data_IF_526879832926
#
_entry.id   IF_526879832926
#
_cell.length_a   1.000
_cell.length_b   1.000
_cell.length_c   1.000
_cell.angle_alpha   90.00
_cell.angle_beta   90.00
_cell.angle_gamma   90.00
#
_symmetry.space_group_name_H-M   'P 1'
#
loop_
_entity.id
_entity.type
_entity.pdbx_description
1 polymer ?
#
# COMPACT_ATOMS: atom_id res chain seq x y z
N UNK A 1 -42.73 -7.38 60.82
CA UNK A 1 -42.25 -8.06 61.80
C UNK A 1 -40.89 -7.73 61.28
N UNK A 2 -40.15 -6.82 61.93
CA UNK A 2 -38.69 -6.41 60.83
C UNK A 2 -37.44 -7.17 62.47
N UNK A 3 -36.35 -7.07 61.35
CA UNK A 3 -34.74 -6.91 61.76
C UNK A 3 -33.75 -6.84 61.13
N UNK A 4 -33.16 -5.38 60.65
CA UNK A 4 -31.78 -5.41 61.12
C UNK A 4 -30.57 -6.08 60.75
N UNK A 5 -29.96 -5.39 59.79
CA UNK A 5 -28.63 -5.19 59.52
C UNK A 5 -27.25 -6.06 59.74
N UNK A 6 -26.29 -6.01 58.82
CA UNK A 6 -24.80 -5.62 59.41
C UNK A 6 -23.91 -5.85 58.38
N UNK A 7 -23.44 -4.55 57.99
CA UNK A 7 -22.10 -4.43 58.26
C UNK A 7 -20.92 -4.86 56.91
N UNK A 8 -20.78 -5.48 55.66
CA UNK A 8 -19.16 -4.62 55.64
C UNK A 8 -18.17 -5.72 56.06
N UNK A 9 -16.99 -5.87 55.08
CA UNK A 9 -15.67 -5.92 55.41
C UNK A 9 -15.44 -5.53 53.69
N UNK A 10 -13.96 -5.00 54.13
CA UNK A 10 -12.84 -4.64 53.25
C UNK A 10 -11.94 -5.72 53.09
N UNK A 11 -11.40 -5.36 51.72
CA UNK A 11 -9.89 -6.14 51.80
C UNK A 11 -9.55 -7.12 51.02
N UNK A 12 -8.18 -6.79 49.76
CA UNK A 12 -7.51 -7.80 49.02
C UNK A 12 -7.90 -7.95 47.48
N UNK A 13 -7.59 -7.06 46.46
CA UNK A 13 -6.26 -6.57 46.33
C UNK A 13 -5.41 -7.50 45.20
N UNK A 14 -6.55 -7.08 43.94
CA UNK A 14 -5.53 -7.66 42.72
C UNK A 14 -5.71 -6.23 41.74
N UNK A 15 -3.98 -5.68 41.57
CA UNK A 15 -3.55 -4.96 40.93
C UNK A 15 -3.31 -5.91 39.47
N UNK A 16 -4.12 -5.65 38.12
CA UNK A 16 -3.60 -6.28 37.11
C UNK A 16 -2.70 -4.76 36.74
N UNK A 17 -1.71 -5.29 36.88
CA UNK A 17 -0.38 -4.09 36.00
C UNK A 17 -0.68 -4.66 34.89
N UNK A 18 -1.04 -4.37 33.54
CA UNK A 18 -0.65 -4.47 32.08
C UNK A 18 0.75 -3.80 31.94
N UNK A 19 1.75 -3.92 31.98
CA UNK A 19 3.08 -4.03 31.45
C UNK A 19 2.88 -3.44 30.05
N UNK A 20 2.81 -2.47 29.67
CA UNK A 20 3.25 -2.36 28.43
C UNK A 20 4.60 -2.62 27.98
N UNK A 21 5.13 -3.36 27.63
CA UNK A 21 6.71 -3.66 27.40
C UNK A 21 6.73 -2.92 26.24
N UNK A 22 7.18 -2.19 26.00
CA UNK A 22 7.85 -1.54 24.80
C UNK A 22 8.39 -2.37 24.06
N UNK A 23 8.45 -3.12 22.50
CA UNK A 23 9.37 -3.39 21.97
C UNK A 23 10.44 -2.40 21.62
N UNK A 24 11.11 -2.07 22.04
CA UNK A 24 13.08 -1.62 21.64
C UNK A 24 13.38 -3.03 20.63
N UNK A 25 13.59 -2.44 19.62
CA UNK A 25 14.25 -2.66 18.41
C UNK A 25 15.92 -2.88 19.13
N UNK A 26 17.13 -3.37 19.60
CA UNK A 26 18.21 -2.92 19.97
C UNK A 26 19.37 -4.05 18.87
N UNK A 27 20.49 -3.67 18.67
CA UNK A 27 21.61 -4.04 17.98
C UNK A 27 21.71 -3.91 16.51
N UNK A 28 22.92 -4.01 15.80
CA UNK A 28 24.34 -3.24 15.59
C UNK A 28 24.70 -4.25 14.48
N UNK A 29 26.00 -3.31 14.47
CA UNK A 29 27.18 -3.55 13.51
C UNK A 29 27.65 -4.93 13.57
N UNK A 30 27.99 -5.70 12.12
CA UNK A 30 29.11 -6.00 11.87
C UNK A 30 29.07 -7.21 10.72
N UNK A 31 29.37 -6.72 9.37
CA UNK A 31 30.79 -7.39 9.26
C UNK A 31 31.11 -6.55 7.59
N UNK A 32 32.79 -6.73 8.33
CA UNK A 32 33.33 -5.98 6.83
C UNK A 32 34.23 -7.42 6.90
N UNK A 33 34.07 -7.64 5.53
CA UNK A 33 35.44 -8.62 4.80
C UNK A 33 35.39 -8.91 3.42
N UNK A 34 36.07 -7.92 2.75
CA UNK A 34 36.43 -8.79 1.44
C UNK A 34 37.39 -9.77 1.58
N UNK A 35 37.60 -10.62 1.06
CA UNK A 35 38.92 -11.08 0.07
C UNK A 35 38.82 -11.48 -0.86
N UNK A 36 39.78 -10.82 -2.05
CA UNK A 36 40.01 -10.47 -3.34
C UNK A 36 40.62 -12.00 -4.23
N UNK A 37 39.83 -12.73 -4.98
CA UNK A 37 40.33 -13.76 -5.53
C UNK A 37 40.67 -13.59 -7.05
N UNK A 38 41.78 -13.15 -7.51
CA UNK A 38 42.64 -13.04 -8.71
C UNK A 38 42.08 -14.25 -9.80
N UNK A 39 41.72 -13.83 -10.71
CA UNK A 39 41.89 -14.89 -12.27
C UNK A 39 41.39 -14.23 -13.10
N UNK A 40 42.34 -13.70 -14.44
CA UNK A 40 43.38 -14.20 -14.94
C UNK A 40 43.07 -15.07 -16.08
N UNK A 41 42.29 -14.20 -17.17
CA UNK A 41 42.40 -14.72 -18.50
C UNK A 41 42.83 -13.58 -19.41
N UNK A 42 43.68 -14.32 -20.29
CA UNK A 42 44.76 -13.50 -21.37
C UNK A 42 44.02 -13.93 -22.60
N UNK A 43 44.26 -13.10 -23.33
CA UNK A 43 44.38 -13.03 -25.07
C UNK A 43 43.02 -11.95 -25.55
N UNK A 44 43.39 -11.84 -27.61
CA UNK A 44 43.96 -10.79 -27.55
C UNK A 44 43.12 -10.04 -29.13
N UNK A 45 44.20 -8.82 -28.77
CA UNK A 45 43.51 -7.68 -29.71
C UNK A 45 43.40 -7.45 -30.62
N UNK A 46 42.63 -6.48 -31.34
CA UNK A 46 42.61 -6.25 -32.28
C UNK A 46 43.08 -4.41 -32.56
N UNK A 47 43.54 -4.27 -33.61
CA UNK A 47 43.91 -2.48 -33.91
C UNK A 47 43.17 -2.02 -35.11
N UNK A 48 43.29 -0.80 -34.56
CA UNK A 48 43.31 0.46 -35.78
C UNK A 48 41.51 0.88 -36.18
N UNK A 49 41.04 1.68 -35.62
CA UNK A 49 41.10 2.92 -36.98
C UNK A 49 40.67 4.39 -35.86
N UNK A 50 41.34 5.20 -36.53
CA UNK A 50 41.45 6.75 -36.35
C UNK A 50 39.96 7.43 -36.40
N UNK A 51 39.70 8.34 -35.45
CA UNK A 51 39.18 9.75 -35.96
C UNK A 51 37.16 9.69 -35.78
N UNK A 52 36.78 11.02 -35.39
CA UNK A 52 37.16 11.92 -35.41
C UNK A 52 37.23 12.95 -33.94
N UNK A 53 37.48 14.22 -34.04
CA UNK A 53 37.46 14.88 -32.90
C UNK A 53 35.98 15.78 -32.68
N UNK A 54 35.39 15.45 -31.48
CA UNK A 54 34.54 16.08 -31.25
C UNK A 54 34.96 17.40 -30.37
N UNK A 55 34.44 18.74 -30.78
CA UNK A 55 34.89 19.94 -30.17
C UNK A 55 34.08 19.88 -28.41
N UNK A 56 34.89 19.54 -27.19
CA UNK A 56 34.76 20.15 -26.23
C UNK A 56 33.82 21.61 -26.15
N UNK A 57 32.24 21.39 -26.17
CA UNK A 57 31.85 22.72 -25.78
C UNK A 57 32.07 22.79 -24.37
N UNK A 58 32.77 23.16 -22.78
CA UNK A 58 32.71 23.57 -22.10
C UNK A 58 31.08 24.15 -21.82
N UNK A 59 30.43 23.32 -20.82
CA UNK A 59 29.11 23.42 -19.92
C UNK A 59 30.15 23.97 -18.53
N UNK A 60 29.79 25.46 -18.68
CA UNK A 60 30.36 25.86 -16.79
C UNK A 60 28.97 25.64 -16.22
N UNK A 61 29.79 24.29 -15.39
CA UNK A 61 28.94 24.16 -14.31
C UNK A 61 29.22 25.52 -13.52
N UNK A 62 27.49 25.54 -13.14
CA UNK A 62 27.42 26.80 -12.33
C UNK A 62 27.84 26.39 -10.82
N UNK A 63 28.87 26.64 -9.94
CA UNK A 63 29.15 26.31 -9.44
C UNK A 63 28.08 27.07 -8.23
N UNK A 64 27.91 26.13 -7.10
CA UNK A 64 26.63 26.47 -6.66
C UNK A 64 27.39 27.32 -5.20
N UNK A 65 26.92 28.12 -4.91
CA UNK A 65 27.29 29.35 -3.93
C UNK A 65 27.84 28.49 -2.55
N UNK A 66 29.48 29.18 -2.37
CA UNK A 66 29.65 28.45 -0.97
C UNK A 66 28.82 28.20 0.35
N UNK A 67 27.58 28.75 0.23
CA UNK A 67 26.59 29.05 0.95
C UNK A 67 25.46 27.73 1.02
N UNK A 68 25.24 27.61 -0.50
CA UNK A 68 24.43 26.55 -0.62
C UNK A 68 25.08 25.27 -0.53
N UNK A 69 26.62 24.93 -0.70
CA UNK A 69 27.39 23.65 -0.18
C UNK A 69 26.89 22.97 1.18
N UNK A 70 27.03 24.38 1.69
CA UNK A 70 26.16 23.99 3.24
C UNK A 70 25.33 23.78 3.52
N UNK A 71 24.45 24.46 3.32
CA UNK A 71 22.96 24.19 3.19
C UNK A 71 22.50 22.71 3.08
N UNK A 72 23.37 22.24 1.96
CA UNK A 72 23.05 20.85 1.16
C UNK A 72 23.40 19.62 2.41
N UNK A 73 24.81 20.10 3.28
CA UNK A 73 24.56 18.95 3.79
C UNK A 73 23.62 17.99 4.86
N UNK A 74 23.69 16.20 4.61
CA UNK A 74 23.13 15.52 4.73
C UNK A 74 23.77 15.37 6.51
N UNK A 75 22.58 14.58 7.25
CA UNK A 75 22.30 14.18 8.73
C UNK A 75 23.99 13.68 8.49
N UNK A 76 24.15 12.19 8.04
CA UNK A 76 25.77 12.11 8.11
C UNK A 76 26.87 12.72 8.34
N UNK A 77 26.65 13.92 7.21
CA UNK A 77 27.95 14.45 6.95
C UNK A 77 27.77 15.60 8.26
N UNK A 78 26.76 15.95 8.93
CA UNK A 78 26.84 17.19 9.98
C UNK A 78 27.21 16.30 11.28
N UNK A 79 26.67 15.22 11.34
CA UNK A 79 27.02 14.49 12.18
C UNK A 79 28.80 14.48 12.60
N UNK A 80 29.20 14.35 11.43
CA UNK A 80 30.94 14.05 11.53
C UNK A 80 31.44 15.50 11.85
N UNK A 81 30.79 16.56 11.96
CA UNK A 81 31.52 17.75 11.89
C UNK A 81 32.36 17.86 13.51
N UNK A 82 33.72 18.39 12.91
CA UNK A 82 33.86 19.01 14.33
C UNK A 82 33.36 20.26 14.57
N UNK A 83 33.79 20.97 15.70
CA UNK A 83 33.47 22.32 15.66
C UNK A 83 33.56 23.37 14.87
N UNK A 84 34.29 23.55 14.40
CA UNK A 84 34.54 24.85 13.41
C UNK A 84 33.84 24.00 12.09
N UNK A 85 33.61 23.02 11.74
CA UNK A 85 32.51 23.06 10.80
C UNK A 85 30.85 23.48 10.96
N UNK A 86 30.60 22.66 12.23
CA UNK A 86 29.51 23.30 12.43
C UNK A 86 29.28 24.67 12.82
N UNK A 87 30.40 25.49 12.94
CA UNK A 87 30.29 27.22 13.70
C UNK A 87 29.21 27.21 11.08
N UNK A 88 30.33 26.69 10.80
CA UNK A 88 29.97 27.53 9.24
C UNK A 88 28.76 26.78 8.96
N UNK A 89 28.23 25.69 9.40
CA UNK A 89 26.61 25.24 9.11
C UNK A 89 25.67 26.01 9.86
N UNK A 90 26.00 26.47 11.23
CA UNK A 90 25.00 27.41 11.67
C UNK A 90 25.00 28.61 10.99
N UNK A 91 25.97 29.31 10.50
CA UNK A 91 26.24 30.36 9.96
C UNK A 91 25.55 30.60 8.69
N UNK A 92 25.81 29.17 7.85
CA UNK A 92 25.03 29.37 6.58
C UNK A 92 23.16 29.09 6.53
N UNK A 93 23.11 28.57 7.45
CA UNK A 93 21.59 28.23 7.97
C UNK A 93 21.14 30.07 8.23
N UNK A 94 21.76 30.20 9.32
CA UNK A 94 20.92 31.88 9.89
C UNK A 94 21.08 32.87 8.59
N UNK A 95 22.10 33.08 8.34
CA UNK A 95 22.10 33.30 6.66
C UNK A 95 21.19 33.41 5.75
N UNK A 96 20.97 32.06 5.13
CA UNK A 96 19.34 31.24 5.01
C UNK A 96 18.47 32.48 5.46
N UNK A 97 18.13 32.12 6.88
CA UNK A 97 17.28 32.21 7.67
C UNK A 97 16.81 34.26 7.74
N UNK A 98 17.38 35.09 7.18
CA UNK A 98 18.18 36.28 6.62
C UNK A 98 18.45 37.00 8.35
N UNK A 99 19.12 36.18 9.74
CA UNK A 99 19.01 36.61 10.59
C UNK A 99 20.30 37.67 10.62
N UNK A 100 20.21 38.58 11.18
CA UNK A 100 21.02 39.87 11.59
C UNK A 100 22.57 39.70 12.07
N UNK A 101 23.77 39.52 11.39
CA UNK A 101 25.14 39.54 11.26
C UNK A 101 25.54 39.21 12.55
N UNK A 102 25.27 40.23 13.55
CA UNK A 102 25.36 40.32 14.77
C UNK A 102 24.97 39.24 15.81
N UNK A 103 23.93 38.86 15.28
CA UNK A 103 23.03 37.61 15.82
C UNK A 103 23.64 36.54 15.43
N UNK A 104 24.40 35.97 14.10
CA UNK A 104 25.10 35.37 13.19
C UNK A 104 26.34 34.89 14.34
N UNK A 105 27.29 36.27 14.26
CA UNK A 105 28.26 35.96 14.69
C UNK A 105 28.36 35.42 16.77
N UNK A 106 27.63 35.91 17.36
CA UNK A 106 27.30 35.84 18.31
C UNK A 106 26.77 34.68 19.14
N UNK A 107 25.79 34.03 18.01
CA UNK A 107 25.22 32.57 17.92
C UNK A 107 26.58 31.61 17.81
N UNK A 108 27.30 31.96 16.90
CA UNK A 108 28.00 30.94 16.15
C UNK A 108 29.79 30.75 17.43
N UNK A 109 29.77 31.74 18.19
CA UNK A 109 30.94 32.37 19.10
C UNK A 109 30.17 31.97 20.32
N UNK A 110 29.35 31.31 20.25
CA UNK A 110 28.62 30.23 21.62
C UNK A 110 28.52 29.39 21.20
N UNK A 111 28.22 28.84 20.35
CA UNK A 111 28.37 27.41 19.83
C UNK A 111 29.54 26.97 19.49
N UNK A 112 30.87 27.35 19.77
CA UNK A 112 32.09 26.74 19.62
C UNK A 112 32.59 27.25 20.97
N UNK A 113 32.13 28.26 21.83
CA UNK A 113 32.88 28.27 23.58
C UNK A 113 31.88 26.97 24.42
N UNK A 114 30.71 26.80 23.59
CA UNK A 114 30.49 25.09 24.69
C UNK A 114 31.10 24.22 23.52
N UNK A 115 31.18 24.31 22.82
CA UNK A 115 32.28 23.07 22.30
C UNK A 115 31.31 22.11 21.28
N UNK A 116 30.48 22.46 21.08
CA UNK A 116 29.67 21.98 20.27
C UNK A 116 29.57 21.25 19.05
N UNK A 117 29.66 20.09 19.09
CA UNK A 117 30.08 19.20 17.46
C UNK A 117 28.98 18.70 16.89
N UNK A 118 28.97 18.45 15.59
CA UNK A 118 27.98 17.79 14.39
C UNK A 118 26.67 16.61 15.71
N UNK A 119 27.42 15.88 16.14
CA UNK A 119 26.96 14.73 16.93
C UNK A 119 25.74 15.60 17.92
N UNK A 120 26.47 16.46 18.89
CA UNK A 120 25.87 17.28 19.75
C UNK A 120 24.65 18.20 19.49
N UNK A 121 25.26 18.62 18.14
CA UNK A 121 24.01 19.23 17.51
C UNK A 121 22.75 19.02 17.13
N UNK A 122 23.41 18.22 16.81
CA UNK A 122 21.75 16.86 15.90
C UNK A 122 21.13 16.18 17.56
N UNK A 123 21.10 16.71 18.75
CA UNK A 123 20.26 16.26 20.00
C UNK A 123 20.09 17.74 20.31
N UNK A 124 20.54 18.73 20.44
CA UNK A 124 19.62 19.99 20.45
C UNK A 124 18.21 20.80 20.63
N UNK A 125 17.63 20.71 21.75
CA UNK A 125 15.81 21.12 21.48
C UNK A 125 16.08 22.73 20.91
N UNK A 126 15.30 23.54 20.59
CA UNK A 126 15.05 25.04 21.07
C UNK A 126 15.07 25.08 22.63
N UNK A 127 15.06 24.66 23.22
CA UNK A 127 15.46 25.01 24.37
C UNK A 127 16.73 24.94 25.51
N UNK A 128 17.30 23.74 24.89
CA UNK A 128 18.88 23.76 25.03
C UNK A 128 19.65 24.47 24.64
N UNK A 129 18.98 25.07 22.92
CA UNK A 129 19.83 26.44 22.44
C UNK A 129 19.69 27.55 23.39
N UNK A 130 18.96 27.54 23.53
CA UNK A 130 18.68 28.86 24.72
C UNK A 130 18.81 28.88 26.02
N UNK A 131 19.24 27.68 26.41
CA UNK A 131 20.01 27.89 27.65
C UNK A 131 21.37 27.41 27.40
N UNK A 132 21.81 27.58 26.42
CA UNK A 132 23.19 27.58 25.91
C UNK A 132 23.06 29.15 25.72
N UNK A 133 21.90 30.07 25.94
CA UNK A 133 22.53 31.44 25.53
C UNK A 133 22.39 32.34 23.90
N UNK A 134 21.71 31.02 23.31
CA UNK A 134 21.19 31.42 21.81
C UNK A 134 20.06 32.01 21.91
N UNK A 135 19.95 33.27 21.71
CA UNK A 135 18.37 33.73 21.34
C UNK A 135 17.30 33.21 20.13
N UNK A 136 15.90 33.37 21.24
CA UNK A 136 14.74 32.93 20.50
C UNK A 136 14.76 32.25 18.96
N UNK A 137 15.18 33.43 18.52
CA UNK A 137 15.14 33.21 16.59
C UNK A 137 15.94 32.51 16.07
N UNK A 138 17.23 32.84 16.25
CA UNK A 138 18.27 32.15 15.77
C UNK A 138 17.90 30.40 16.49
N UNK A 139 17.80 30.03 17.08
CA UNK A 139 17.66 29.11 18.66
C UNK A 139 16.42 28.05 17.66
N UNK A 140 15.03 28.59 17.17
CA UNK A 140 14.11 28.35 16.59
C UNK A 140 14.47 27.56 15.36
N UNK A 141 15.21 28.82 14.11
CA UNK A 141 15.77 28.42 13.06
C UNK A 141 16.61 26.95 12.72
N UNK A 142 17.56 27.15 13.83
CA UNK A 142 18.57 25.96 13.67
C UNK A 142 17.64 24.76 14.40
N UNK A 143 16.87 25.04 15.69
CA UNK A 143 16.22 23.81 16.00
C UNK A 143 15.40 22.75 14.63
N UNK A 144 15.01 23.85 13.75
CA UNK A 144 13.81 23.48 12.45
C UNK A 144 14.76 23.18 11.59
N UNK A 145 15.79 23.21 11.39
CA UNK A 145 17.29 22.77 9.93
C UNK A 145 16.81 21.24 10.91
N UNK A 146 17.76 21.52 12.77
CA UNK A 146 18.26 20.01 13.23
C UNK A 146 16.75 19.30 12.65
N UNK A 147 15.71 19.51 12.85
CA UNK A 147 14.38 18.85 13.10
C UNK A 147 14.44 17.97 11.74
N UNK A 148 14.47 19.27 10.41
CA UNK A 148 14.65 19.06 9.01
C UNK A 148 15.57 17.86 8.46
N UNK A 149 16.70 17.50 9.52
CA UNK A 149 17.63 16.53 9.29
C UNK A 149 17.61 15.44 10.10
N UNK A 150 16.74 15.27 11.04
CA UNK A 150 16.62 14.33 12.17
C UNK A 150 15.09 13.52 11.55
N UNK A 151 14.15 14.29 11.13
CA UNK A 151 13.39 13.96 10.54
C UNK A 151 13.89 12.86 9.24
N UNK A 152 13.80 11.53 9.54
CA UNK A 152 14.07 10.45 8.69
C UNK A 152 14.63 11.16 7.06
N UNK A 153 15.75 10.30 6.33
CA UNK A 153 15.41 10.92 5.39
C UNK A 153 14.48 9.78 4.70
N UNK A 154 13.69 10.12 4.85
CA UNK A 154 11.97 9.47 4.05
C UNK A 154 13.03 8.62 3.36
N UNK A 155 13.49 7.16 3.10
CA UNK A 155 14.20 6.83 2.02
C UNK A 155 13.61 7.74 0.91
N UNK A 156 14.27 8.11 0.14
CA UNK A 156 13.98 8.48 -1.41
C UNK A 156 14.40 7.21 -2.28
N UNK A 157 12.82 6.39 -1.69
CA UNK A 157 12.59 5.41 -2.39
C UNK A 157 13.43 5.21 -3.43
N UNK A 158 14.70 4.60 -3.60
CA UNK A 158 15.31 3.36 -4.87
C UNK A 158 14.13 2.93 -4.24
N UNK A 159 13.39 2.02 -5.19
CA UNK A 159 12.74 1.30 -5.35
C UNK A 159 13.65 0.27 -5.46
N UNK A 160 13.43 -1.03 -4.61
CA UNK A 160 14.38 -1.87 -5.24
C UNK A 160 13.87 -2.47 -6.19
N UNK A 161 15.32 -2.32 -7.80
CA UNK A 161 15.13 -2.78 -8.47
C UNK A 161 14.81 -4.25 -8.95
N UNK A 162 13.69 -4.77 -9.15
CA UNK A 162 13.61 -5.97 -9.82
C UNK A 162 13.69 -6.56 -11.15
N UNK A 163 14.86 -7.17 -11.66
CA UNK A 163 15.14 -7.09 -13.44
C UNK A 163 14.19 -8.22 -13.82
N UNK A 164 13.67 -8.82 -13.00
CA UNK A 164 13.04 -10.18 -13.51
C UNK A 164 11.70 -10.19 -13.87
N UNK A 165 10.86 -10.14 -14.51
CA UNK A 165 9.78 -10.25 -15.23
C UNK A 165 8.58 -10.51 -14.22
N UNK A 166 8.79 -11.89 -14.18
CA UNK A 166 8.00 -12.81 -12.99
C UNK A 166 7.92 -12.42 -11.57
N UNK A 167 9.00 -11.71 -11.11
CA UNK A 167 9.21 -11.26 -9.65
C UNK A 167 7.94 -9.91 -9.73
N UNK A 168 8.47 -8.80 -10.69
CA UNK A 168 8.48 -7.40 -10.55
C UNK A 168 5.97 -8.04 -10.96
N UNK A 169 6.32 -9.10 -12.00
CA UNK A 169 4.42 -9.31 -11.84
C UNK A 169 3.95 -9.91 -10.69
N UNK A 170 4.75 -10.79 -10.05
CA UNK A 170 3.86 -11.22 -8.62
C UNK A 170 3.70 -9.67 -7.58
N UNK A 171 4.93 -9.17 -7.91
CA UNK A 171 4.87 -7.65 -6.59
C UNK A 171 3.66 -6.83 -7.24
N UNK A 172 3.46 -6.74 -8.56
CA UNK A 172 2.48 -5.74 -8.99
C UNK A 172 0.71 -6.23 -8.86
N UNK A 173 0.48 -7.75 -8.77
CA UNK A 173 -0.40 -8.08 -8.09
C UNK A 173 -0.77 -8.54 -6.96
N UNK A 174 0.44 -8.34 -5.97
CA UNK A 174 0.24 -8.20 -4.61
C UNK A 174 -0.28 -7.05 -4.67
N UNK A 175 0.71 -6.23 -5.03
CA UNK A 175 0.38 -4.22 -4.65
C UNK A 175 -1.20 -4.21 -4.58
N UNK A 176 -1.78 -4.83 -5.43
CA UNK A 176 -3.92 -4.36 -5.53
C UNK A 176 -4.00 -5.13 -4.63
N UNK A 177 -3.61 -5.92 -3.79
CA UNK A 177 -4.63 -6.91 -2.81
C UNK A 177 -3.48 -7.71 -1.66
N UNK A 178 -4.85 -7.41 -0.75
CA UNK A 178 -4.05 -7.69 0.86
C UNK A 178 -3.88 -9.58 0.79
N UNK A 179 -2.26 -9.78 0.41
CA UNK A 179 -1.92 -11.12 0.15
C UNK A 179 -1.73 -12.39 1.45
N UNK A 180 -2.34 -12.97 1.89
CA UNK A 180 -2.12 -13.93 3.45
C UNK A 180 -0.42 -14.54 2.60
N UNK A 181 1.00 -13.80 3.86
CA UNK A 181 2.27 -14.23 3.61
C UNK A 181 2.63 -14.11 4.91
N UNK A 182 3.89 -15.20 5.15
CA UNK A 182 4.49 -14.97 6.65
C UNK A 182 6.10 -14.53 5.70
N UNK A 183 7.60 -14.02 6.68
CA UNK A 183 8.23 -13.57 5.94
C UNK A 183 9.26 -15.13 5.50
N UNK A 184 9.10 -15.99 6.00
CA UNK A 184 9.94 -17.13 5.44
C UNK A 184 9.41 -17.68 3.71
N UNK A 185 8.33 -17.47 4.08
CA UNK A 185 7.73 -17.86 2.46
C UNK A 185 7.89 -17.19 1.34
N UNK A 186 7.71 -17.78 0.09
CA UNK A 186 8.24 -17.44 -0.88
C UNK A 186 7.14 -16.58 -1.44
N UNK A 187 8.05 -15.28 -2.11
CA UNK A 187 6.27 -14.79 -3.03
C UNK A 187 6.12 -15.35 -4.25
N UNK A 188 4.99 -15.40 -4.93
CA UNK A 188 3.94 -15.81 -5.34
C UNK A 188 4.63 -16.42 -6.97
N UNK A 189 4.96 -17.46 -7.25
CA UNK A 189 5.75 -17.82 -8.68
C UNK A 189 7.01 -17.21 -8.39
N UNK A 190 7.75 -17.27 -7.46
CA UNK A 190 9.44 -16.68 -7.57
C UNK A 190 10.38 -17.32 -6.72
N UNK A 191 11.64 -17.64 -6.26
CA UNK A 191 12.29 -18.24 -5.95
C UNK A 191 13.09 -17.15 -4.44
N UNK A 192 12.39 -15.98 -4.46
CA UNK A 192 12.20 -14.62 -3.56
C UNK A 192 11.58 -15.11 -2.21
N UNK A 193 12.47 -14.65 -1.46
CA UNK A 193 11.60 -15.08 0.15
C UNK A 193 10.93 -13.05 0.35
N UNK A 194 9.77 -13.45 1.14
CA UNK A 194 9.15 -12.15 1.35
C UNK A 194 10.15 -11.50 2.42
N UNK A 195 10.93 -11.98 3.45
CA UNK A 195 11.95 -11.83 3.96
C UNK A 195 13.08 -10.68 2.94
N UNK A 196 13.19 -11.24 2.11
CA UNK A 196 14.45 -10.51 0.96
C UNK A 196 13.37 -9.05 0.51
N UNK A 197 12.46 -9.30 0.09
CA UNK A 197 11.27 -8.21 0.08
C UNK A 197 11.25 -7.03 0.91
N UNK A 198 11.22 -7.40 2.19
CA UNK A 198 10.68 -6.58 3.53
C UNK A 198 11.97 -5.91 3.55
N UNK A 199 13.51 -6.47 4.00
CA UNK A 199 14.62 -6.10 4.18
C UNK A 199 15.24 -5.04 2.71
N UNK A 200 14.56 -5.45 1.62
CA UNK A 200 14.58 -4.28 0.46
C UNK A 200 13.80 -3.13 0.69
N UNK A 201 12.92 -2.88 1.90
CA UNK A 201 11.96 -1.87 2.03
C UNK A 201 10.71 -2.51 0.72
N UNK A 202 10.46 -3.61 0.77
CA UNK A 202 9.73 -4.64 -0.39
C UNK A 202 8.16 -3.67 -0.50
N UNK A 203 7.55 -3.66 1.05
CA UNK A 203 6.48 -4.40 1.54
C UNK A 203 6.51 -4.36 2.79
N UNK A 204 5.57 -4.04 3.49
CA UNK A 204 5.44 -4.01 4.82
C UNK A 204 4.45 -5.28 5.55
N UNK A 205 5.10 -5.80 6.55
CA UNK A 205 4.30 -7.33 7.40
C UNK A 205 2.94 -6.80 8.04
N UNK A 206 2.33 -7.05 8.00
CA UNK A 206 0.95 -6.92 8.16
C UNK A 206 0.16 -7.61 9.17
N UNK A 207 0.79 -8.14 10.09
CA UNK A 207 0.12 -9.35 11.05
C UNK A 207 0.58 -11.05 9.93
N UNK A 208 -0.40 -11.45 9.74
CA UNK A 208 -0.36 -12.43 8.43
C UNK A 208 -0.52 -12.47 7.14
N UNK A 209 -0.20 -11.33 6.49
CA UNK A 209 -0.16 -10.53 5.52
C UNK A 209 0.82 -9.54 4.99
N UNK A 210 0.55 -9.20 3.72
CA UNK A 210 1.71 -8.30 3.33
C UNK A 210 1.06 -6.86 2.61
N UNK A 211 1.35 -6.12 2.77
CA UNK A 211 1.01 -4.87 2.40
C UNK A 211 2.27 -4.28 1.25
N UNK A 212 1.71 -3.82 -0.14
CA UNK A 212 2.87 -3.54 -0.83
C UNK A 212 2.42 -2.47 -1.34
N UNK A 213 3.37 -1.38 -1.23
CA UNK A 213 2.93 0.13 -1.75
C UNK A 213 2.91 0.16 -3.44
N UNK A 214 1.86 1.19 -3.44
CA UNK A 214 2.14 1.92 -5.16
C UNK A 214 3.26 2.24 -5.65
N UNK A 215 4.02 2.76 -4.88
CA UNK A 215 5.79 3.41 -5.16
C UNK A 215 6.60 1.91 -5.80
N UNK A 216 6.05 1.21 -6.11
CA UNK A 216 6.78 0.22 -6.45
C UNK A 216 6.77 -0.27 -8.02
N UNK A 217 7.12 0.63 -9.21
CA UNK A 217 7.34 0.50 -10.23
C UNK A 217 8.71 0.27 -10.94
N UNK A 218 8.90 -0.93 -11.48
CA UNK A 218 10.32 -1.53 -12.05
C UNK A 218 10.78 0.28 -12.72
N UNK A 219 12.03 0.77 -12.72
CA UNK A 219 12.10 1.67 -13.80
C UNK A 219 12.43 1.10 -15.12
N UNK A 220 12.55 0.09 -15.08
CA UNK A 220 13.25 -0.68 -16.55
C UNK A 220 11.83 -0.61 -17.68
N UNK A 221 12.04 0.24 -18.62
CA UNK A 221 11.43 0.21 -19.32
C UNK A 221 10.78 -0.89 -20.44
N UNK A 222 11.32 -1.87 -20.67
CA UNK A 222 11.63 -3.59 -20.95
C UNK A 222 10.36 -4.18 -20.23
N UNK A 223 10.83 -4.04 -18.81
CA UNK A 223 10.36 -4.86 -17.91
C UNK A 223 8.63 -4.45 -17.38
N UNK A 224 8.67 -2.97 -18.01
CA UNK A 224 7.47 -2.42 -17.42
C UNK A 224 6.43 -2.84 -18.65
N UNK A 225 6.79 -2.98 -19.98
CA UNK A 225 6.26 -3.58 -20.98
C UNK A 225 6.01 -5.06 -20.82
N UNK A 226 7.04 -5.74 -20.52
CA UNK A 226 6.65 -7.34 -20.59
C UNK A 226 5.19 -7.55 -19.54
N UNK A 227 5.34 -6.54 -18.11
CA UNK A 227 4.46 -6.85 -17.23
C UNK A 227 3.35 -6.45 -18.31
N UNK A 228 3.12 -4.78 -19.07
CA UNK A 228 1.62 -4.65 -19.33
C UNK A 228 1.18 -5.98 -20.13
N UNK A 229 2.00 -6.42 -20.85
CA UNK A 229 1.84 -7.73 -22.15
C UNK A 229 1.05 -8.81 -20.98
N UNK A 230 2.22 -8.94 -19.63
CA UNK A 230 1.02 -10.10 -19.62
C UNK A 230 0.13 -9.95 -18.65
N UNK A 231 -0.29 -8.87 -18.27
CA UNK A 231 -1.41 -8.30 -17.51
C UNK A 231 -2.56 -8.11 -18.22
N UNK A 232 -2.08 -7.82 -19.83
CA UNK A 232 -2.92 -7.72 -20.87
C UNK A 232 -3.51 -9.33 -21.28
N UNK A 233 -2.77 -9.94 -21.70
CA UNK A 233 -3.11 -11.41 -21.51
C UNK A 233 -4.02 -12.01 -20.44
N UNK A 234 -4.17 -11.79 -19.25
CA UNK A 234 -4.42 -11.92 -18.42
C UNK A 234 -5.75 -11.25 -18.24
N UNK A 235 -6.21 -10.39 -19.29
CA UNK A 235 -7.25 -9.27 -19.42
C UNK A 235 -7.83 -8.91 -18.19
N UNK A 236 -6.29 -8.43 -17.59
CA UNK A 236 -6.13 -7.26 -15.90
C UNK A 236 -6.00 -6.45 -16.58
N UNK A 237 -6.63 -5.08 -16.66
CA UNK A 237 -6.18 -3.68 -16.72
C UNK A 237 -5.19 -3.43 -15.49
N UNK A 238 -4.02 -2.73 -15.52
CA UNK A 238 -3.35 -2.35 -14.99
C UNK A 238 -3.32 -0.80 -14.36
N UNK A 239 -3.93 -0.11 -14.97
CA UNK A 239 -5.06 0.67 -14.72
C UNK A 239 -6.28 1.11 -13.84
N UNK A 240 -6.79 0.27 -13.64
CA UNK A 240 -7.72 -0.28 -12.78
C UNK A 240 -7.55 -1.28 -11.57
N UNK A 241 -6.29 -1.82 -12.02
CA UNK A 241 -5.68 -2.54 -10.95
C UNK A 241 -5.00 -1.84 -10.13
N UNK A 242 -4.07 -0.86 -10.53
CA UNK A 242 -3.21 0.18 -9.84
C UNK A 242 -3.67 1.49 -9.61
N UNK A 243 -4.32 2.63 -9.76
CA UNK A 243 -5.19 3.64 -10.37
C UNK A 243 -4.07 4.82 -9.58
N UNK A 244 -4.41 5.59 -10.05
CA UNK A 244 -3.34 6.82 -9.67
C UNK A 244 -4.37 6.81 -8.01
N UNK A 245 -2.96 7.37 -7.27
CA UNK A 245 -3.52 7.35 -5.87
C UNK A 245 -4.36 8.84 -5.09
N UNK A 246 -4.19 9.86 -5.97
CA UNK A 246 -4.53 11.32 -6.09
C UNK A 246 -5.90 11.34 -6.99
N UNK A 247 -5.90 10.21 -7.61
CA UNK A 247 -7.43 10.17 -8.38
C UNK A 247 -8.10 9.46 -7.75
N UNK A 248 -7.84 8.35 -6.84
CA UNK A 248 -8.68 7.75 -6.13
C UNK A 248 -9.08 8.65 -4.79
N UNK A 249 -7.90 8.84 -3.92
CA UNK A 249 -8.38 9.73 -3.30
C UNK A 249 -9.63 11.12 -3.22
N UNK A 250 -9.70 11.47 -4.57
CA UNK A 250 -10.44 12.70 -5.09
C UNK A 250 -11.96 11.72 -5.80
N UNK A 251 -11.94 10.79 -6.63
CA UNK A 251 -12.85 10.30 -7.36
C UNK A 251 -13.18 9.16 -6.62
N UNK A 252 -14.21 8.96 -6.00
CA UNK A 252 -15.70 7.80 -5.61
C UNK A 252 -16.44 7.35 -6.86
N UNK A 253 -16.68 5.89 -6.51
CA UNK A 253 -17.77 5.41 -7.61
C UNK A 253 -16.74 4.13 -8.53
N UNK A 254 -16.95 4.57 -10.25
CA UNK A 254 -16.41 3.63 -11.00
C UNK A 254 -14.88 3.10 -10.95
N UNK A 255 -13.77 4.20 -10.84
CA UNK A 255 -12.74 3.23 -10.65
C UNK A 255 -12.67 2.59 -9.32
N UNK A 256 -13.11 2.77 -8.47
CA UNK A 256 -13.30 1.47 -7.32
C UNK A 256 -14.13 0.26 -7.46
N UNK A 257 -15.14 0.46 -8.38
CA UNK A 257 -15.93 -1.09 -8.93
C UNK A 257 -14.64 -1.78 -9.94
N UNK A 258 -13.50 -0.98 -10.31
CA UNK A 258 -12.69 -1.18 -11.36
C UNK A 258 -11.33 -2.07 -10.35
N UNK A 259 -11.37 -1.13 -9.61
CA UNK A 259 -10.01 -1.75 -8.77
C UNK A 259 -10.43 -2.77 -7.97
N UNK A 260 -11.88 -3.23 -7.60
CA UNK A 260 -12.43 -4.53 -6.67
C UNK A 260 -12.07 -5.48 -7.59
N UNK A 261 -12.77 -5.20 -9.02
CA UNK A 261 -13.20 -6.48 -9.65
C UNK A 261 -11.68 -6.78 -10.70
N UNK A 262 -10.24 -6.08 -10.73
CA UNK A 262 -9.11 -5.85 -11.04
C UNK A 262 -8.86 -7.08 -9.99
N UNK A 263 -8.79 -6.46 -8.72
CA UNK A 263 -8.51 -7.28 -7.62
C UNK A 263 -8.62 -8.23 -7.29
N UNK A 264 -10.41 -8.61 -7.47
CA UNK A 264 -10.55 -10.25 -7.84
C UNK A 264 -9.58 -11.22 -8.43
N UNK A 265 -9.61 -10.57 -9.59
CA UNK A 265 -9.15 -11.32 -10.50
C UNK A 265 -7.53 -11.64 -10.23
N UNK A 266 -6.97 -10.15 -9.94
CA UNK A 266 -6.04 -10.42 -9.40
C UNK A 266 -5.11 -11.51 -8.17
N UNK A 267 -5.98 -11.73 -6.95
CA UNK A 267 -6.15 -12.31 -6.47
C UNK A 267 -6.38 -14.08 -6.73
N UNK A 268 -7.24 -14.48 -7.54
CA UNK A 268 -7.07 -15.69 -8.24
C UNK A 268 -6.09 -16.26 -9.14
N UNK A 269 -5.26 -14.95 -9.72
CA UNK A 269 -3.83 -15.62 -10.46
C UNK A 269 -2.93 -15.65 -9.41
N UNK A 270 -2.70 -14.80 -8.72
CA UNK A 270 -1.51 -14.88 -7.26
C UNK A 270 -2.00 -16.46 -6.43
N UNK A 271 -3.10 -16.85 -5.93
CA UNK A 271 -3.59 -18.17 -5.92
C UNK A 271 -3.06 -19.54 -6.98
N UNK A 272 -3.51 -19.17 -7.96
CA UNK A 272 -3.17 -20.10 -9.36
C UNK A 272 -1.77 -20.29 -9.18
N UNK A 273 -0.91 -19.14 -9.04
CA UNK A 273 0.30 -18.75 -9.28
C UNK A 273 1.45 -19.42 -8.16
N UNK A 274 0.59 -18.99 -6.81
CA UNK A 274 1.60 -19.54 -5.51
C UNK A 274 1.50 -21.28 -5.09
N UNK A 275 0.43 -21.44 -5.98
CA UNK A 275 0.17 -23.22 -5.58
C UNK A 275 0.41 -24.07 -6.75
N UNK A 276 0.93 -23.37 -7.74
CA UNK A 276 1.32 -23.73 -9.34
C UNK A 276 0.16 -25.05 -10.11
N UNK A 277 -0.79 -24.03 -10.02
CA UNK A 277 -2.72 -24.43 -10.52
C UNK A 277 -2.23 -23.96 -11.92
N UNK A 278 -2.79 -24.30 -12.35
CA UNK A 278 -3.22 -23.93 -14.07
C UNK A 278 -4.59 -22.87 -14.04
N UNK A 279 -4.62 -21.74 -14.04
CA UNK A 279 -5.40 -20.73 -13.57
C UNK A 279 -6.53 -20.90 -14.84
N UNK A 280 -6.58 -21.42 -16.11
CA UNK A 280 -7.79 -21.79 -17.31
C UNK A 280 -8.11 -23.18 -16.75
N UNK A 281 -8.12 -23.84 -15.66
CA UNK A 281 -8.66 -24.86 -15.80
C UNK A 281 -9.52 -25.04 -14.46
N UNK A 282 -8.94 -24.72 -13.57
CA UNK A 282 -9.00 -25.06 -12.22
C UNK A 282 -10.02 -23.99 -11.88
N UNK A 283 -11.46 -24.70 -10.52
CA UNK A 283 -12.13 -23.53 -10.08
C UNK A 283 -11.29 -23.78 -8.25
N UNK A 284 -11.26 -22.85 -7.64
CA UNK A 284 -11.32 -22.74 -6.41
C UNK A 284 -12.21 -22.37 -5.39
N UNK A 285 -12.40 -23.19 -4.57
CA UNK A 285 -13.15 -22.41 -3.45
C UNK A 285 -13.02 -20.98 -3.39
N UNK A 286 -14.48 -20.58 -3.09
CA UNK A 286 -14.25 -18.30 -3.49
C UNK A 286 -13.87 -17.99 -1.67
N UNK A 287 -13.61 -18.50 -0.98
CA UNK A 287 -13.42 -18.72 0.64
C UNK A 287 -11.61 -18.73 0.14
N UNK A 288 -10.98 -19.40 -0.55
CA UNK A 288 -9.92 -19.47 -0.81
C UNK A 288 -8.57 -17.87 -1.20
N UNK A 289 -9.97 -17.36 -1.74
CA UNK A 289 -9.50 -16.37 -2.87
C UNK A 289 -9.87 -14.88 -1.88
N UNK A 290 -11.01 -15.17 -1.36
CA UNK A 290 -11.56 -14.74 0.12
C UNK A 290 -11.58 -14.71 1.03
N UNK A 291 -10.59 -14.81 2.23
CA UNK A 291 -10.81 -15.44 3.22
C UNK A 291 -11.31 -14.44 4.21
N UNK A 292 -12.92 -14.78 5.29
CA UNK A 292 -12.86 -14.05 5.73
C UNK A 292 -13.47 -15.01 7.23
N UNK A 293 -13.29 -14.09 8.47
CA UNK A 293 -13.83 -14.64 9.55
C UNK A 293 -15.26 -14.25 9.93
N UNK A 294 -16.09 -13.63 9.26
CA UNK A 294 -17.44 -13.22 9.10
C UNK A 294 -18.14 -15.02 8.89
N UNK A 295 -19.22 -14.88 10.04
CA UNK A 295 -19.94 -16.47 9.77
C UNK A 295 -21.04 -16.47 8.41
N UNK A 296 -21.53 -15.02 8.40
CA UNK A 296 -22.58 -15.08 7.60
C UNK A 296 -22.15 -14.99 5.97
N UNK A 297 -21.30 -14.04 5.89
CA UNK A 297 -20.56 -13.98 4.65
C UNK A 297 -19.84 -15.55 4.16
N UNK A 298 -19.18 -16.04 5.06
CA UNK A 298 -19.22 -17.42 5.15
C UNK A 298 -19.82 -18.34 4.19
N UNK A 299 -21.24 -18.53 5.05
CA UNK A 299 -22.26 -19.27 4.51
C UNK A 299 -22.91 -18.91 3.12
N UNK A 300 -22.62 -17.86 3.16
CA UNK A 300 -23.06 -17.27 1.80
C UNK A 300 -22.29 -18.05 0.39
N UNK A 301 -20.87 -17.43 0.91
CA UNK A 301 -19.67 -17.93 0.18
C UNK A 301 -19.49 -19.44 -0.17
N UNK A 302 -19.21 -20.08 1.12
CA UNK A 302 -18.99 -21.51 0.86
C UNK A 302 -19.62 -22.75 -0.22
N UNK A 303 -20.23 -22.59 -0.58
CA UNK A 303 -20.97 -23.34 -2.00
C UNK A 303 -20.15 -23.11 -3.19
N UNK A 304 -19.73 -21.84 -3.12
CA UNK A 304 -19.38 -21.73 -4.47
C UNK A 304 -17.60 -21.44 -4.83
N UNK A 305 -17.35 -21.48 -5.86
CA UNK A 305 -15.78 -21.63 -6.66
C UNK A 305 -15.93 -20.93 -7.71
N UNK A 306 -14.51 -20.62 -8.31
CA UNK A 306 -14.44 -19.69 -8.91
C UNK A 306 -13.15 -20.22 -10.07
N UNK A 307 -13.68 -19.27 -10.84
CA UNK A 307 -12.28 -19.59 -12.17
C UNK A 307 -12.34 -18.15 -12.50
N UNK A 308 -11.70 -17.33 -12.87
CA UNK A 308 -11.51 -16.11 -13.52
C UNK A 308 -10.54 -15.65 -14.42
N UNK A 309 -10.18 -16.73 -15.28
CA UNK A 309 -9.17 -16.70 -16.28
C UNK A 309 -9.29 -15.82 -17.43
N UNK A 310 -10.63 -15.89 -17.04
CA UNK A 310 -10.66 -14.52 -18.21
C UNK A 310 -10.31 -13.23 -17.85
N UNK A 311 -9.90 -12.90 -16.69
CA UNK A 311 -9.91 -11.61 -16.18
C UNK A 311 -11.35 -10.59 -15.50
N UNK A 312 -11.26 -9.69 -16.19
CA UNK A 312 -12.34 -8.65 -16.24
C UNK A 312 -12.70 -8.06 -17.69
N UNK A 313 -14.11 -8.70 -17.87
CA UNK A 313 -14.98 -8.16 -18.69
C UNK A 313 -15.65 -6.79 -18.53
N UNK A 314 -16.28 -5.97 -19.48
CA UNK A 314 -16.73 -4.50 -19.52
C UNK A 314 -17.52 -4.64 -20.66
N UNK A 315 -18.72 -4.84 -20.44
CA UNK A 315 -19.84 -4.64 -21.66
C UNK A 315 -19.81 -3.67 -22.56
N UNK A 316 -19.82 -3.76 -23.33
CA UNK A 316 -19.69 -2.29 -24.46
C UNK A 316 -20.73 -1.65 -24.62
N UNK A 317 -20.58 -0.22 -24.33
CA UNK A 317 -21.67 0.89 -23.90
C UNK A 317 -22.62 0.86 -25.52
N UNK A 318 -22.60 -0.18 -26.65
CA UNK A 318 -23.68 -0.24 -27.50
C UNK A 318 -24.57 -1.16 -27.56
N UNK A 319 -23.99 -2.51 -26.13
CA UNK A 319 -25.35 -3.19 -25.38
C UNK A 319 -25.90 -2.89 -24.02
N UNK A 320 -26.68 -4.16 -24.20
CA UNK A 320 -27.11 -3.75 -22.67
C UNK A 320 -26.27 -3.71 -21.52
N UNK A 321 -26.43 -3.53 -20.64
CA UNK A 321 -25.69 -3.99 -18.97
C UNK A 321 -25.52 -5.45 -19.39
N UNK A 322 -24.64 -5.85 -18.29
CA UNK A 322 -24.60 -7.52 -17.57
C UNK A 322 -25.93 -7.83 -16.73
N UNK A 323 -26.35 -8.89 -17.00
CA UNK A 323 -27.52 -9.20 -16.13
C UNK A 323 -27.30 -10.61 -15.57
N UNK A 324 -27.95 -10.84 -14.06
CA UNK A 324 -27.42 -12.52 -13.45
C UNK A 324 -28.11 -13.17 -14.59
N UNK A 325 -28.78 -12.77 -15.69
CA UNK A 325 -29.59 -14.05 -17.02
C UNK A 325 -28.78 -13.92 -17.89
N UNK A 326 -27.30 -12.89 -18.08
CA UNK A 326 -26.69 -12.88 -19.25
C UNK A 326 -25.60 -14.50 -19.13
N UNK A 327 -24.97 -15.04 -20.32
CA UNK A 327 -24.13 -16.04 -19.84
C UNK A 327 -22.80 -16.21 -19.15
N UNK A 328 -23.21 -16.65 -18.82
CA UNK A 328 -21.95 -17.03 -17.28
C UNK A 328 -20.62 -18.01 -18.10
N UNK A 329 -19.60 -16.54 -17.95
CA UNK A 329 -18.49 -17.06 -18.83
C UNK A 329 -17.18 -17.51 -17.24
N UNK A 330 -16.11 -17.07 -17.75
CA UNK A 330 -14.76 -17.30 -16.37
C UNK A 330 -14.66 -15.74 -16.47
N UNK A 331 -14.83 -14.34 -16.94
CA UNK A 331 -14.70 -12.57 -17.13
C UNK A 331 -15.41 -12.62 -15.62
N UNK A 332 -15.38 -11.62 -14.57
CA UNK A 332 -15.74 -10.79 -13.44
C UNK A 332 -16.74 -9.92 -14.84
N UNK A 333 -17.49 -9.21 -15.09
CA UNK A 333 -18.25 -8.54 -15.85
C UNK A 333 -18.36 -7.31 -15.14
N UNK A 334 -18.31 -6.02 -15.57
CA UNK A 334 -17.89 -4.43 -14.67
C UNK A 334 -18.97 -4.26 -15.28
N UNK A 335 -19.86 -3.46 -15.10
CA UNK A 335 -20.88 -2.19 -15.71
C UNK A 335 -20.67 -1.14 -15.75
N UNK A 336 -19.22 -0.77 -15.40
CA UNK A 336 -18.98 0.83 -15.40
C UNK A 336 -19.34 1.96 -16.42
N UNK A 337 -19.79 1.14 -17.97
CA UNK A 337 -20.27 2.25 -19.04
C UNK A 337 -21.55 2.01 -18.73
N UNK A 338 -21.95 1.68 -17.41
CA UNK A 338 -23.65 2.06 -17.58
C UNK A 338 -23.99 3.13 -16.61
N UNK A 339 -24.38 4.01 -15.77
CA UNK A 339 -24.72 5.04 -15.25
C UNK A 339 -25.65 4.90 -14.44
N UNK A 340 -26.92 4.06 -14.88
CA UNK A 340 -28.28 3.36 -14.06
C UNK A 340 -27.87 2.31 -14.37
N UNK A 341 -26.50 1.40 -14.21
CA UNK A 341 -26.65 -0.35 -13.81
C UNK A 341 -27.51 -0.88 -12.96
N UNK A 342 -28.13 -1.79 -12.38
CA UNK A 342 -28.58 -2.48 -11.25
C UNK A 342 -27.62 -3.22 -10.52
N UNK A 343 -26.88 -3.51 -11.34
CA UNK A 343 -25.32 -4.40 -10.42
C UNK A 343 -24.20 -3.54 -10.96
N UNK A 344 -23.02 -2.86 -9.96
CA UNK A 344 -22.32 -2.98 -10.32
C UNK A 344 -20.98 -3.67 -11.32
N UNK A 345 -20.86 -4.89 -10.58
CA UNK A 345 -20.14 -5.60 -11.06
C UNK A 345 -21.30 -7.15 -10.70
N UNK A 346 -20.65 -8.37 -11.36
CA UNK A 346 -21.20 -9.81 -11.94
C UNK A 346 -19.80 -10.53 -11.45
N UNK A 347 -20.17 -11.69 -10.44
CA UNK A 347 -19.23 -12.13 -10.36
C UNK A 347 -19.02 -13.80 -10.58
N UNK A 348 -18.64 -14.48 -11.83
CA UNK A 348 -19.22 -15.80 -11.94
C UNK A 348 -18.72 -16.82 -10.98
N UNK A 349 -19.29 -17.24 -10.86
CA UNK A 349 -19.49 -18.48 -9.83
C UNK A 349 -19.48 -20.16 -10.49
N UNK A 350 -19.07 -20.88 -9.83
CA UNK A 350 -19.61 -22.59 -9.96
C UNK A 350 -20.20 -23.22 -8.38
N UNK A 351 -21.46 -23.15 -8.60
CA UNK A 351 -22.16 -23.67 -7.15
C UNK A 351 -21.74 -25.22 -6.96
N UNK A 352 -20.91 -25.38 -6.08
CA UNK A 352 -20.41 -26.88 -5.98
C UNK A 352 -21.32 -28.18 -5.85
N UNK A 353 -22.01 -27.81 -5.39
CA UNK A 353 -22.97 -28.64 -4.95
C UNK A 353 -23.92 -29.02 -6.58
N UNK A 354 -23.68 -28.59 -7.64
CA UNK A 354 -24.93 -28.44 -8.79
C UNK A 354 -23.87 -29.01 -10.04
N UNK A 355 -22.76 -28.24 -9.88
CA UNK A 355 -21.62 -27.60 -11.04
C UNK A 355 -22.29 -26.47 -11.52
N UNK A 356 -23.26 -25.99 -11.86
CA UNK A 356 -23.93 -25.06 -12.44
C UNK A 356 -23.53 -23.61 -12.02
N UNK A 357 -23.09 -22.81 -13.07
CA UNK A 357 -22.38 -21.86 -13.59
C UNK A 357 -23.72 -20.52 -13.20
N UNK A 358 -23.27 -19.80 -12.27
CA UNK A 358 -24.81 -18.78 -12.47
C UNK A 358 -23.19 -17.04 -11.75
N UNK A 359 -24.39 -16.21 -11.54
CA UNK A 359 -23.15 -15.10 -11.28
C UNK A 359 -23.44 -14.61 -10.13
N UNK A 360 -22.76 -14.14 -8.69
CA UNK A 360 -23.44 -13.59 -7.64
C UNK A 360 -23.20 -12.05 -8.32
N UNK A 361 -24.02 -11.48 -7.77
CA UNK A 361 -24.73 -9.89 -8.21
C UNK A 361 -23.87 -9.12 -7.29
N UNK A 362 -23.12 -8.06 -7.72
CA UNK A 362 -22.27 -7.36 -6.38
C UNK A 362 -21.87 -5.70 -6.66
N UNK A 363 -22.25 -4.83 -5.43
CA UNK A 363 -22.56 -3.69 -5.52
C UNK A 363 -21.59 -2.90 -4.96
N UNK A 364 -20.86 -2.40 -5.64
CA UNK A 364 -19.73 -1.24 -4.95
C UNK A 364 -20.26 -0.29 -4.46
N UNK A 365 -20.36 0.49 -3.04
CA UNK A 365 -20.72 1.41 -2.09
C UNK A 365 -19.44 1.99 -1.70
N UNK A 366 -18.06 2.07 -2.31
CA UNK A 366 -16.92 2.75 -1.83
C UNK A 366 -17.04 4.15 -2.28
N UNK A 367 -17.65 5.26 -1.57
CA UNK A 367 -17.68 6.52 -2.48
C UNK A 367 -18.72 7.12 -1.52
N UNK A 368 -19.13 8.35 -2.12
CA UNK A 368 -20.32 9.13 -1.78
C UNK A 368 -21.42 8.08 -1.44
N UNK A 369 -22.05 8.32 0.48
CA UNK A 369 -23.08 7.29 1.40
C UNK A 369 -24.33 7.37 0.25
N UNK A 370 -24.52 6.32 -0.76
CA UNK A 370 -25.72 6.26 -1.54
C UNK A 370 -26.95 6.25 -0.45
N UNK A 371 -28.18 7.33 -0.30
CA UNK A 371 -28.87 7.33 0.48
C UNK A 371 -29.83 6.41 0.32
N UNK A 372 -31.09 6.24 1.26
CA UNK A 372 -32.17 4.84 1.13
C UNK A 372 -32.72 5.02 -0.40
N UNK A 373 -32.90 5.99 -0.57
CA UNK A 373 -33.01 6.53 -2.39
C UNK A 373 -31.99 5.92 -3.33
N UNK A 374 -30.84 6.04 -3.43
CA UNK A 374 -30.29 6.08 -4.18
C UNK A 374 -29.99 4.08 -4.11
N UNK A 375 -29.79 3.66 -3.20
CA UNK A 375 -30.24 1.87 -3.19
C UNK A 375 -31.88 1.32 -3.38
N UNK A 376 -32.78 1.69 -3.58
CA UNK A 376 -33.88 1.64 -3.86
C UNK A 376 -34.13 1.59 -5.35
N UNK A 377 -33.11 2.39 -6.02
CA UNK A 377 -33.38 2.52 -7.79
C UNK A 377 -32.73 0.77 -8.17
N UNK A 378 -32.18 0.43 -7.19
CA UNK A 378 -30.98 -0.87 -7.97
C UNK A 378 -31.65 -2.19 -7.27
N UNK A 379 -32.92 -2.06 -6.50
CA UNK A 379 -33.69 -2.95 -5.98
C UNK A 379 -34.69 -3.65 -7.55
N UNK A 380 -34.13 -3.49 -8.69
CA UNK A 380 -35.38 -3.40 -9.73
C UNK A 380 -35.36 -5.13 -10.51
N UNK A 381 -34.56 -5.77 -9.69
CA UNK A 381 -34.85 -7.55 -10.19
C UNK A 381 -36.18 -8.04 -9.93
N UNK A 382 -36.92 -6.99 -9.22
CA UNK A 382 -38.57 -7.77 -8.97
C UNK A 382 -39.31 -7.80 -10.15
N UNK A 383 -39.31 -7.50 -11.58
CA UNK A 383 -40.36 -7.84 -12.23
C UNK A 383 -40.59 -9.01 -13.17
N UNK A 384 -40.20 -10.04 -12.32
CA UNK A 384 -40.66 -11.90 -12.28
C UNK A 384 -41.01 -12.54 -11.58
N UNK A 385 -41.58 -13.28 -11.28
CA UNK A 385 -42.24 -14.43 -10.63
C UNK A 385 -40.87 -15.44 -11.30
N UNK A 386 -39.73 -15.71 -10.53
CA UNK A 386 -38.72 -16.46 -10.46
C UNK A 386 -38.86 -17.42 -8.91
N UNK A 387 -39.34 -17.98 -8.98
CA UNK A 387 -38.93 -18.58 -7.75
C UNK A 387 -37.71 -19.25 -7.41
N UNK A 388 -36.68 -19.57 -8.07
CA UNK A 388 -35.49 -19.45 -7.98
C UNK A 388 -34.62 -18.70 -8.78
N UNK A 389 -33.97 -17.69 -8.39
CA UNK A 389 -32.90 -16.70 -8.63
C UNK A 389 -32.32 -16.45 -7.07
N UNK A 390 -31.85 -17.36 -6.51
CA UNK A 390 -31.16 -17.37 -5.13
C UNK A 390 -30.11 -16.35 -5.20
N UNK A 391 -29.77 -15.60 -6.48
CA UNK A 391 -28.42 -15.20 -6.60
C UNK A 391 -28.16 -13.94 -5.63
N UNK A 392 -26.95 -14.08 -4.67
CA UNK A 392 -26.61 -13.83 -3.63
C UNK A 392 -26.28 -12.14 -4.06
N UNK A 393 -26.47 -11.23 -3.62
CA UNK A 393 -26.31 -9.49 -3.63
C UNK A 393 -25.00 -9.54 -2.43
N UNK A 394 -23.80 -9.15 -2.95
CA UNK A 394 -22.83 -8.86 -2.29
C UNK A 394 -22.45 -7.14 -2.27
N UNK A 395 -22.63 -6.71 -0.97
CA UNK A 395 -22.00 -5.30 -1.08
C UNK A 395 -20.62 -4.95 -0.32
N UNK A 396 -20.12 -4.83 -1.35
CA UNK A 396 -18.72 -4.42 -1.44
C UNK A 396 -18.49 -3.33 -0.84
N UNK A 397 -18.18 -2.70 0.13
CA UNK A 397 -17.43 -1.39 0.59
C UNK A 397 -16.58 -1.49 2.32
N UNK A 398 -16.24 0.07 2.29
CA UNK A 398 -15.65 -0.29 3.97
C UNK A 398 -16.19 -1.00 4.72
N UNK A 399 -15.78 -1.24 5.63
CA UNK A 399 -16.40 -2.07 6.97
C UNK A 399 -17.21 -1.21 7.78
N UNK A 400 -16.62 0.32 7.86
CA UNK A 400 -17.32 1.38 8.68
C UNK A 400 -18.57 1.62 8.51
N UNK A 401 -18.69 1.67 6.64
CA UNK A 401 -20.08 1.70 5.93
C UNK A 401 -20.88 0.46 5.82
N UNK A 402 -20.15 -0.75 5.78
CA UNK A 402 -21.10 -2.01 5.86
C UNK A 402 -22.26 -2.12 7.11
N UNK A 403 -21.40 -1.53 8.35
CA UNK A 403 -22.12 -1.69 9.63
C UNK A 403 -23.39 -1.00 9.63
N UNK A 404 -23.76 -0.30 8.71
CA UNK A 404 -25.15 0.24 8.72
C UNK A 404 -26.33 -0.42 8.78
N UNK A 405 -26.82 -0.66 10.26
CA UNK A 405 -28.03 -1.88 10.08
C UNK A 405 -29.24 -0.83 8.94
N UNK A 406 -29.27 -2.35 8.88
CA UNK A 406 -30.52 -2.19 7.78
C UNK A 406 -31.75 -1.97 8.13
N UNK A 407 -32.19 -0.62 8.76
CA UNK A 407 -33.59 -0.35 9.24
C UNK A 407 -34.64 -1.12 8.81
N UNK A 408 -34.50 -1.34 7.16
CA UNK A 408 -35.46 -1.80 6.40
C UNK A 408 -35.59 -3.28 6.94
N UNK A 409 -36.49 -4.09 7.37
CA UNK A 409 -37.05 -5.45 7.08
C UNK A 409 -37.21 -6.28 6.14
N UNK A 410 -36.98 -5.49 4.85
CA UNK A 410 -36.26 -6.97 3.61
C UNK A 410 -35.11 -6.96 4.00
N UNK A 411 -34.26 -5.80 3.96
CA UNK A 411 -32.86 -6.05 3.72
C UNK A 411 -32.65 -7.10 5.02
N UNK A 412 -33.61 -7.15 6.21
CA UNK A 412 -33.34 -7.90 7.13
C UNK A 412 -33.73 -9.21 6.85
N UNK A 413 -34.30 -9.73 6.50
CA UNK A 413 -34.95 -10.98 6.16
C UNK A 413 -34.22 -11.35 4.95
N UNK A 414 -34.01 -10.71 3.81
CA UNK A 414 -32.80 -11.24 3.32
C UNK A 414 -31.21 -11.84 3.38
N UNK A 415 -30.71 -10.67 4.78
CA UNK A 415 -29.75 -10.97 5.37
C UNK A 415 -30.16 -12.69 6.25
N UNK A 416 -31.03 -13.50 6.55
CA UNK A 416 -31.35 -13.99 7.46
C UNK A 416 -31.40 -14.98 6.29
N UNK A 417 -32.17 -14.94 5.21
CA UNK A 417 -32.24 -16.03 4.15
C UNK A 417 -30.74 -16.51 3.32
N UNK A 418 -29.75 -15.69 3.54
CA UNK A 418 -28.60 -15.17 3.14
C UNK A 418 -28.51 -15.16 1.94
N UNK A 419 -29.52 -14.33 1.27
CA UNK A 419 -29.31 -13.79 -0.25
C UNK A 419 -28.64 -12.25 -0.36
N UNK A 420 -28.48 -12.07 0.75
CA UNK A 420 -27.84 -10.61 0.99
C UNK A 420 -26.73 -10.64 2.26
N UNK A 421 -24.86 -10.23 1.66
CA UNK A 421 -23.57 -9.99 2.39
C UNK A 421 -22.85 -8.96 2.10
N UNK A 422 -22.15 -8.62 3.23
CA UNK A 422 -21.22 -7.51 3.27
C UNK A 422 -19.73 -8.13 2.92
N UNK A 423 -18.93 -7.60 1.84
CA UNK A 423 -17.63 -7.65 1.68
C UNK A 423 -17.02 -6.62 1.58
N UNK A 424 -15.93 -6.66 2.69
CA UNK A 424 -14.69 -5.59 3.15
C UNK A 424 -14.30 -5.16 1.90
N UNK A 425 -14.35 -3.89 1.17
CA UNK A 425 -13.16 -3.93 -0.20
C UNK A 425 -11.88 -3.81 0.47
N UNK A 426 -11.52 -3.04 1.80
CA UNK A 426 -10.43 -3.43 2.36
C UNK A 426 -10.09 -4.93 2.57
N UNK A 427 -10.32 -5.49 2.86
CA UNK A 427 -9.94 -6.91 2.70
C UNK A 427 -9.41 -7.25 1.54
N UNK A 428 -10.01 -6.78 0.22
CA UNK A 428 -9.82 -7.39 -0.77
C UNK A 428 -8.51 -6.12 -1.26
N UNK A 429 -8.44 -5.12 -0.96
CA UNK A 429 -7.15 -4.19 -1.67
C UNK A 429 -6.79 -3.98 -0.78
N UNK A 430 -5.08 -3.82 -0.76
CA UNK A 430 -4.26 -3.26 0.04
C UNK A 430 -3.94 -2.31 -0.31
N UNK A 431 -4.18 -1.47 -1.13
CA UNK A 431 -3.76 0.08 -1.02
C UNK A 431 -4.38 0.82 -0.13
N UNK A 432 -6.18 0.55 -0.23
CA UNK A 432 -6.45 1.47 0.94
C UNK A 432 -5.44 1.37 1.86
N UNK A 433 -5.24 0.78 2.67
CA UNK A 433 -3.88 0.47 3.90
C UNK A 433 -3.11 2.03 3.29
N UNK A 434 -2.44 2.46 2.55
CA UNK A 434 -1.63 2.76 2.10
C UNK A 434 -2.19 4.24 1.77
N UNK A 435 -2.95 4.43 1.38
CA UNK A 435 -4.27 5.53 1.11
C UNK A 435 -4.12 6.46 2.49
N UNK A 436 -4.41 5.35 3.40
CA UNK A 436 -4.95 5.91 5.16
C UNK A 436 -3.64 6.87 5.65
N UNK A 437 -2.47 6.27 5.10
CA UNK A 437 -1.10 6.74 5.77
C UNK A 437 -0.90 7.95 5.29
N UNK A 438 -0.75 8.26 3.75
CA UNK A 438 -0.46 9.49 3.18
C UNK A 438 -1.95 10.62 3.40
#
# INVERSE_FOLDING_TARGET
MGVETTKGRRSRGVRSRILLTAISWPFLHRYISSPSLTGGFHRPGWKDSRGPQVTRRGGVASRASPQQDWLAKSRKEVEAFGKDKVSKWAEAVLKEGKVRDELIQQTVTTLQQQGVTGRSLLELTPEELMTCSVRLGPAKLLAEKIRLLQEVELPRFSAPYFNQPEVALALVLCSAVRWPAEGHQLVPGTSLRWSDIFRAGAAFPNNKSVLVPRLWWCEDTNIKEAIRNDLKELNIDLEGLLPDSLQLATERGEKWEELVANSLAARFRLHCIARNLSAEVTWVPFLEIYPTEDPHLRAVLEPFEVCWSDGVEYPSGQGNEATVMSDVGKAIKSNRNFATAHHDLLIPVRCKATGKLEFIAAQCCYGEKKDAGGLKLQDKAKKGNFEDMQNVLLQICSESEGWQSFTNKTWARRQEEKKYSLMSCETIIAQLDVLKLL
#
